data_IF_415872978021
#
_entry.id   IF_415872978021
#
_cell.length_a   1.000
_cell.length_b   1.000
_cell.length_c   1.000
_cell.angle_alpha   90.00
_cell.angle_beta   90.00
_cell.angle_gamma   90.00
#
_symmetry.space_group_name_H-M   'P 1'
#
loop_
_entity.id
_entity.type
_entity.pdbx_description
1 polymer ?
#
# COMPACT_ATOMS: atom_id res chain seq x y z
N UNK A 1 -55.03 22.59 6.10
CA UNK A 1 -53.92 22.77 6.82
C UNK A 1 -53.09 21.64 6.63
N UNK A 2 -51.82 22.27 6.21
CA UNK A 2 -50.74 21.76 5.30
C UNK A 2 -49.64 21.27 6.94
N UNK A 3 -49.54 20.08 6.56
CA UNK A 3 -48.12 19.40 7.69
C UNK A 3 -47.06 19.25 6.31
N UNK A 4 -46.36 20.29 6.81
CA UNK A 4 -45.28 20.17 5.70
C UNK A 4 -44.29 19.36 6.67
N UNK A 5 -44.19 18.21 6.03
CA UNK A 5 -42.74 16.82 6.08
C UNK A 5 -41.74 17.76 6.04
N UNK A 6 -41.00 18.03 7.47
CA UNK A 6 -39.55 18.28 7.26
C UNK A 6 -38.63 17.11 7.06
N UNK A 7 -38.32 17.01 5.79
CA UNK A 7 -37.42 15.97 5.90
C UNK A 7 -36.48 16.50 6.36
N UNK A 8 -35.52 16.14 7.38
CA UNK A 8 -34.42 16.50 8.13
C UNK A 8 -33.46 15.50 7.88
N UNK A 9 -32.55 16.69 6.43
CA UNK A 9 -31.58 15.81 5.97
C UNK A 9 -30.48 15.91 7.24
N UNK A 10 -30.04 14.48 7.12
CA UNK A 10 -28.90 14.56 8.60
C UNK A 10 -27.93 14.95 7.54
N UNK A 11 -27.14 15.56 8.70
CA UNK A 11 -25.70 16.71 8.24
C UNK A 11 -25.11 15.69 7.66
N UNK A 12 -23.88 16.02 6.69
CA UNK A 12 -22.40 15.14 6.78
C UNK A 12 -22.18 14.84 7.94
N UNK A 13 -21.97 13.05 7.87
CA UNK A 13 -22.37 12.21 9.45
C UNK A 13 -21.44 12.46 10.58
N UNK A 14 -21.86 12.27 11.76
CA UNK A 14 -20.54 12.62 12.83
C UNK A 14 -19.84 11.94 12.71
N UNK A 15 -18.44 12.43 12.97
CA UNK A 15 -17.11 11.97 13.58
C UNK A 15 -17.60 10.15 13.92
N UNK A 16 -16.19 9.05 13.35
CA UNK A 16 -16.58 8.06 13.63
C UNK A 16 -15.29 7.20 14.87
N UNK A 17 -15.58 6.42 15.07
CA UNK A 17 -14.62 6.20 16.29
C UNK A 17 -14.02 4.79 15.75
N UNK A 18 -12.44 5.04 15.25
CA UNK A 18 -12.26 3.95 14.13
C UNK A 18 -10.97 3.26 15.28
N UNK A 19 -11.08 1.87 15.44
CA UNK A 19 -9.74 0.50 15.92
C UNK A 19 -8.86 0.59 14.22
N UNK A 20 -8.06 1.29 14.38
CA UNK A 20 -6.68 0.56 13.38
C UNK A 20 -6.11 -0.15 13.94
N UNK A 21 -6.04 -1.49 13.23
CA UNK A 21 -4.82 -2.63 13.27
C UNK A 21 -4.33 -2.39 12.54
N UNK A 22 -2.73 -2.50 13.09
CA UNK A 22 -1.60 -2.71 12.03
C UNK A 22 -1.07 -4.20 12.56
N UNK A 23 0.03 -4.54 11.43
CA UNK A 23 0.82 -5.63 11.70
C UNK A 23 1.92 -5.23 13.33
N UNK A 24 2.54 -6.67 13.29
CA UNK A 24 3.44 -6.13 14.85
C UNK A 24 4.82 -6.16 14.22
N UNK A 25 4.84 -5.89 12.78
CA UNK A 25 6.35 -5.78 12.21
C UNK A 25 7.38 -4.74 12.41
N UNK A 26 6.82 -3.66 11.99
CA UNK A 26 7.66 -2.28 11.92
C UNK A 26 6.84 -0.88 13.01
N UNK A 27 7.49 0.21 13.25
CA UNK A 27 6.45 1.29 14.15
C UNK A 27 5.91 2.14 12.93
N UNK A 28 4.50 2.55 13.17
CA UNK A 28 3.82 3.63 11.96
C UNK A 28 4.22 4.99 12.58
N UNK A 29 4.89 5.81 11.84
CA UNK A 29 5.35 5.22 10.58
C UNK A 29 6.84 4.80 10.79
N UNK A 30 7.38 3.67 10.09
CA UNK A 30 8.36 2.83 9.82
C UNK A 30 9.59 4.23 9.81
N UNK A 31 10.81 4.15 10.03
CA UNK A 31 12.14 4.62 9.99
C UNK A 31 12.68 4.55 8.59
N UNK A 32 12.35 3.64 8.12
CA UNK A 32 12.97 3.24 6.84
C UNK A 32 11.89 2.23 5.43
N UNK A 33 12.42 0.85 5.20
CA UNK A 33 11.17 0.77 4.84
C UNK A 33 10.44 0.17 5.46
N UNK A 34 8.76 0.02 4.62
CA UNK A 34 7.78 -0.14 4.86
C UNK A 34 6.70 0.51 4.44
N UNK A 35 6.05 0.18 3.55
CA UNK A 35 4.95 0.88 2.33
C UNK A 35 3.73 0.63 3.22
N UNK A 36 2.99 -0.54 3.83
CA UNK A 36 2.06 -0.37 4.36
C UNK A 36 2.17 0.41 5.63
N UNK A 37 2.69 0.74 6.22
CA UNK A 37 2.82 0.83 7.97
C UNK A 37 3.20 2.59 7.30
N UNK A 38 3.95 2.96 6.32
CA UNK A 38 3.48 4.54 5.78
C UNK A 38 2.06 4.80 5.42
N UNK A 39 1.43 4.16 4.72
CA UNK A 39 0.06 4.18 4.21
C UNK A 39 -0.11 4.44 5.67
N UNK A 40 -0.92 3.51 6.52
CA UNK A 40 -1.52 3.81 7.49
C UNK A 40 -1.23 4.85 7.97
N UNK A 41 0.12 5.54 8.39
CA UNK A 41 0.61 6.29 9.12
C UNK A 41 0.17 7.67 8.58
N UNK A 42 -0.32 7.80 6.97
CA UNK A 42 -1.24 8.48 6.12
C UNK A 42 -2.64 8.86 6.13
N UNK A 43 -3.07 7.93 6.60
CA UNK A 43 -4.69 7.72 6.82
C UNK A 43 -5.09 7.67 8.18
N UNK A 44 -3.91 7.18 8.81
CA UNK A 44 -4.26 7.74 10.83
C UNK A 44 -4.59 9.38 10.77
N UNK A 45 -3.25 9.96 10.10
CA UNK A 45 -3.32 11.09 10.47
C UNK A 45 -4.44 11.95 9.21
N UNK A 46 -4.45 11.83 8.01
CA UNK A 46 -5.71 11.84 7.38
C UNK A 46 -7.00 11.88 7.83
N UNK A 47 -7.65 10.68 8.67
CA UNK A 47 -8.78 10.83 9.21
C UNK A 47 -8.48 11.49 10.57
N UNK A 48 -7.94 11.59 11.11
CA UNK A 48 -7.76 12.80 12.27
C UNK A 48 -7.79 13.93 11.83
N UNK A 49 -7.55 14.47 10.92
CA UNK A 49 -7.78 15.81 10.64
C UNK A 49 -9.20 16.05 9.93
N UNK A 50 -9.78 15.25 9.39
CA UNK A 50 -11.23 15.03 9.57
C UNK A 50 -12.42 15.13 10.34
N UNK A 51 -11.68 14.44 11.48
CA UNK A 51 -12.64 14.68 13.29
C UNK A 51 -12.85 13.61 13.11
N UNK A 52 -11.88 12.07 12.83
CA UNK A 52 -12.54 11.10 13.53
C UNK A 52 -11.65 10.49 14.39
N UNK A 53 -11.97 10.15 15.25
CA UNK A 53 -11.47 9.52 16.56
C UNK A 53 -10.58 8.50 15.96
N UNK A 54 -9.49 7.80 15.89
CA UNK A 54 -8.64 6.94 15.97
C UNK A 54 -7.71 6.13 17.35
N UNK A 55 -8.24 5.32 17.49
CA UNK A 55 -7.30 4.37 18.02
C UNK A 55 -6.45 3.57 17.74
N UNK A 56 -4.73 3.36 17.68
CA UNK A 56 -4.09 2.83 16.78
C UNK A 56 -3.80 1.26 17.45
N UNK A 57 -3.38 0.26 17.29
CA UNK A 57 -3.42 -0.93 17.27
C UNK A 57 -2.06 -1.80 17.15
N UNK A 58 -1.03 -1.91 17.62
CA UNK A 58 0.08 -1.96 17.11
C UNK A 58 1.46 -3.17 18.12
N UNK A 59 2.48 -2.92 17.56
CA UNK A 59 3.37 -3.94 18.66
C UNK A 59 4.29 -2.49 18.45
N UNK A 60 5.63 -2.63 20.28
CA UNK A 60 6.16 -1.15 20.01
C UNK A 60 5.66 -0.66 21.49
N UNK A 61 6.31 0.69 21.52
CA UNK A 61 5.50 1.46 22.97
C UNK A 61 5.12 2.54 22.30
N UNK A 62 5.11 2.97 20.75
CA UNK A 62 5.31 4.10 20.58
C UNK A 62 4.82 3.87 19.13
N UNK A 63 4.04 5.65 18.46
CA UNK A 63 3.75 5.66 16.86
C UNK A 63 3.63 7.44 16.82
N UNK A 64 4.18 7.55 15.83
CA UNK A 64 4.33 8.97 15.45
C UNK A 64 3.41 9.54 14.69
N UNK A 65 2.07 8.58 14.91
CA UNK A 65 0.97 9.40 14.06
C UNK A 65 0.33 10.67 14.83
N UNK A 66 -1.32 11.09 14.55
CA UNK A 66 -1.65 11.75 15.23
C UNK A 66 -3.39 11.23 15.75
N UNK A 67 -3.10 9.85 15.99
CA UNK A 67 -4.02 9.07 16.75
C UNK A 67 -4.16 9.55 18.36
N UNK A 68 -5.14 9.68 18.52
CA UNK A 68 -5.61 9.61 19.99
C UNK A 68 -4.97 8.80 20.66
N UNK A 69 -5.29 8.09 20.51
CA UNK A 69 -4.55 6.78 21.60
C UNK A 69 -3.82 5.55 21.00
N UNK A 70 -2.90 4.93 21.69
CA UNK A 70 -2.33 3.88 21.27
C UNK A 70 -2.01 3.00 22.05
N UNK A 71 -2.63 1.40 21.55
CA UNK A 71 -2.61 0.14 22.51
C UNK A 71 -1.73 -0.55 21.87
N UNK A 72 -0.70 -1.05 22.58
CA UNK A 72 0.04 -1.84 22.67
C UNK A 72 -0.37 -3.57 22.73
N UNK A 73 0.23 -4.35 21.94
CA UNK A 73 -0.38 -5.75 21.59
C UNK A 73 1.11 -6.05 22.06
N UNK A 74 2.02 -5.56 22.48
CA UNK A 74 3.72 -6.68 22.69
C UNK A 74 4.54 -5.55 22.72
N UNK A 75 5.50 -5.03 23.81
CA UNK A 75 6.57 -4.03 23.58
C UNK A 75 7.78 -4.11 22.37
N UNK A 76 7.82 -4.96 21.96
CA UNK A 76 9.03 -5.83 21.09
C UNK A 76 7.86 -5.96 19.24
N UNK A 77 8.62 -4.83 18.42
CA UNK A 77 8.57 -4.92 17.24
C UNK A 77 8.80 -6.33 16.50
N UNK A 78 8.13 -7.16 15.80
CA UNK A 78 8.83 -8.24 15.52
C UNK A 78 8.91 -8.29 13.94
N UNK A 79 10.12 -7.47 13.67
CA UNK A 79 10.62 -7.28 12.45
C UNK A 79 11.41 -8.47 11.73
N UNK A 80 11.91 -9.20 12.77
CA UNK A 80 12.74 -10.16 12.18
C UNK A 80 11.93 -11.60 12.07
N UNK A 81 11.00 -11.32 12.13
CA UNK A 81 10.11 -12.36 11.54
C UNK A 81 8.91 -12.07 10.80
N UNK A 82 9.18 -11.37 10.11
CA UNK A 82 8.16 -10.81 9.14
C UNK A 82 7.81 -11.68 8.51
N UNK A 83 6.32 -12.38 7.97
CA UNK A 83 5.65 -12.51 7.56
C UNK A 83 5.82 -14.19 7.99
N UNK A 84 5.78 -14.51 9.06
CA UNK A 84 5.75 -15.59 9.70
C UNK A 84 4.08 -15.29 10.78
N UNK A 85 3.32 -16.39 10.39
CA UNK A 85 1.89 -16.60 10.64
C UNK A 85 1.75 -16.24 12.20
N UNK A 86 2.29 -17.12 13.39
CA UNK A 86 2.56 -17.05 15.05
C UNK A 86 2.46 -15.86 15.35
N UNK A 87 3.47 -14.79 15.26
CA UNK A 87 3.66 -13.18 15.67
C UNK A 87 1.82 -12.94 15.77
N UNK A 88 1.77 -12.53 14.36
CA UNK A 88 0.79 -11.82 13.96
C UNK A 88 -0.56 -12.39 14.53
N UNK A 89 -0.95 -14.07 14.74
CA UNK A 89 -2.05 -14.03 15.17
C UNK A 89 -1.90 -14.04 16.74
N UNK A 90 -0.79 -13.96 17.77
CA UNK A 90 -0.67 -13.96 18.84
C UNK A 90 -1.09 -11.83 18.95
N UNK A 91 -0.79 -11.46 17.85
CA UNK A 91 -1.22 -10.06 18.25
C UNK A 91 -2.50 -9.64 17.71
N UNK A 92 -3.54 -10.67 16.99
CA UNK A 92 -4.24 -10.52 16.59
C UNK A 92 -5.40 -11.33 17.78
N UNK A 93 -4.97 -12.19 18.72
CA UNK A 93 -5.64 -12.90 19.92
C UNK A 93 -5.57 -11.71 20.59
N UNK A 94 -4.55 -11.13 21.25
CA UNK A 94 -4.61 -9.71 22.37
C UNK A 94 -5.51 -8.56 21.65
N UNK A 95 -5.16 -8.35 20.32
CA UNK A 95 -6.21 -7.18 19.74
C UNK A 95 -7.82 -7.26 19.96
N UNK A 96 -8.05 -8.59 19.51
CA UNK A 96 -9.81 -9.29 19.92
C UNK A 96 -10.01 -8.73 21.74
N UNK A 97 -8.88 -9.39 22.55
CA UNK A 97 -9.79 -9.45 24.23
C UNK A 97 -9.46 -7.34 24.72
N UNK A 98 -9.14 -6.53 23.77
CA UNK A 98 -9.18 -5.52 24.12
C UNK A 98 -10.17 -4.37 23.39
N UNK A 99 -10.81 -4.99 22.30
CA UNK A 99 -11.73 -4.60 21.05
C UNK A 99 -13.03 -4.53 22.15
N UNK A 100 -13.91 -3.73 22.44
CA UNK A 100 -15.34 -3.37 22.80
C UNK A 100 -16.09 -2.80 21.74
N UNK A 101 -17.36 -3.60 21.67
CA UNK A 101 -18.46 -2.15 20.99
C UNK A 101 -19.25 -0.79 21.28
N UNK A 102 -18.68 -0.71 22.57
CA UNK A 102 -19.28 0.38 23.17
C UNK A 102 -18.10 1.61 22.80
N UNK A 103 -16.49 0.94 22.12
CA UNK A 103 -15.46 2.25 22.31
C UNK A 103 -15.59 2.24 20.53
N UNK A 104 -16.23 1.68 20.00
CA UNK A 104 -15.81 1.64 18.54
C UNK A 104 -16.53 1.57 17.33
N UNK A 105 -17.02 2.26 16.65
CA UNK A 105 -17.75 2.02 15.23
C UNK A 105 -17.48 1.42 14.38
N UNK A 106 -16.15 1.25 14.05
CA UNK A 106 -15.39 -0.09 12.96
C UNK A 106 -14.31 -0.56 13.04
N UNK A 107 -13.87 -1.36 12.85
CA UNK A 107 -12.41 -1.75 12.75
C UNK A 107 -11.55 -1.93 11.48
N UNK A 108 -10.72 -1.18 11.20
CA UNK A 108 -9.84 -1.02 9.81
C UNK A 108 -8.74 -2.20 10.27
N UNK A 109 -8.61 -3.35 9.63
CA UNK A 109 -7.47 -4.57 9.92
C UNK A 109 -6.57 -4.30 8.81
N UNK A 110 -5.26 -4.44 8.95
CA UNK A 110 -3.85 -4.24 7.69
C UNK A 110 -2.96 -5.33 8.37
N UNK A 111 -3.79 -6.28 8.66
CA UNK A 111 -3.11 -7.89 9.02
C UNK A 111 -3.86 -8.93 8.06
N UNK A 112 -2.72 -9.59 7.50
CA UNK A 112 -2.77 -10.58 6.54
C UNK A 112 -3.82 -11.62 6.80
N UNK A 113 -3.83 -12.10 8.12
CA UNK A 113 -5.00 -12.73 9.03
C UNK A 113 -6.25 -12.27 9.43
N UNK A 114 -5.97 -11.10 9.76
CA UNK A 114 -7.32 -10.27 10.78
C UNK A 114 -8.44 -10.77 10.10
N UNK A 115 -8.16 -10.79 8.20
CA UNK A 115 -9.84 -10.71 8.16
C UNK A 115 -10.63 -12.07 8.32
N UNK A 116 -9.71 -13.48 8.43
CA UNK A 116 -10.54 -14.70 9.05
C UNK A 116 -10.39 -15.01 10.35
N UNK A 117 -10.22 -13.98 11.47
CA UNK A 117 -10.62 -13.59 13.00
C UNK A 117 -11.78 -12.93 12.70
N UNK A 118 -11.86 -12.05 12.39
CA UNK A 118 -12.61 -10.24 12.33
C UNK A 118 -14.28 -10.76 12.02
N UNK A 119 -14.76 -12.39 11.48
CA UNK A 119 -15.87 -12.71 11.93
C UNK A 119 -17.08 -12.85 12.88
N UNK A 120 -15.72 -13.10 13.94
CA UNK A 120 -16.21 -13.33 15.17
C UNK A 120 -16.81 -11.83 16.25
N UNK A 121 -16.18 -10.89 15.72
CA UNK A 121 -15.64 -9.45 16.54
C UNK A 121 -17.19 -8.51 16.69
N UNK A 122 -18.06 -8.27 17.10
CA UNK A 122 -18.94 -7.34 17.55
C UNK A 122 -19.11 -5.96 16.55
N UNK A 123 -18.23 -5.83 16.38
CA UNK A 123 -17.71 -4.39 15.74
C UNK A 123 -17.36 -5.07 14.00
N UNK A 124 -18.44 -4.04 13.26
CA UNK A 124 -18.13 -3.93 12.27
C UNK A 124 -16.86 -3.74 11.54
N UNK A 125 -16.22 -4.60 10.87
CA UNK A 125 -14.74 -4.65 10.45
C UNK A 125 -14.49 -4.57 8.90
N UNK A 126 -13.46 -3.69 8.50
CA UNK A 126 -13.04 -3.55 6.99
C UNK A 126 -11.84 -4.11 6.89
N UNK A 127 -10.95 -5.17 5.91
CA UNK A 127 -9.79 -5.26 6.22
C UNK A 127 -8.99 -4.61 4.55
N UNK A 128 -7.72 -3.97 4.49
CA UNK A 128 -7.23 -3.66 3.39
C UNK A 128 -6.32 -5.17 2.75
N UNK A 129 -6.64 -5.45 1.73
CA UNK A 129 -5.55 -6.49 0.85
C UNK A 129 -4.31 -6.10 0.58
N UNK A 130 -3.30 -5.60 1.58
CA UNK A 130 -2.18 -5.74 0.73
C UNK A 130 -1.72 -6.54 -0.56
N UNK A 131 -1.46 -7.79 -0.28
CA UNK A 131 -1.23 -8.57 -1.31
C UNK A 131 -1.99 -8.75 -2.32
N UNK A 132 -1.39 -10.23 -2.92
CA UNK A 132 -1.99 -10.56 -4.26
C UNK A 132 -3.40 -11.57 -3.91
N UNK A 133 -4.45 -10.88 -3.90
CA UNK A 133 -5.94 -11.77 -3.90
C UNK A 133 -5.68 -12.97 -4.68
N UNK A 134 -5.04 -13.33 -5.61
CA UNK A 134 -5.57 -14.98 -5.98
C UNK A 134 -4.19 -15.61 -6.02
N UNK A 135 -4.51 -17.10 -5.95
CA UNK A 135 -3.50 -18.20 -5.49
C UNK A 135 -3.89 -18.67 -3.92
N UNK A 136 -2.92 -18.95 -3.03
CA UNK A 136 -3.57 -19.61 -2.00
C UNK A 136 -4.10 -18.63 -1.10
N UNK A 137 -3.27 -16.86 -1.14
CA UNK A 137 -3.79 -16.42 -0.27
C UNK A 137 -5.15 -15.58 -0.75
N UNK A 138 -5.76 -15.77 -1.91
CA UNK A 138 -7.14 -15.53 -2.73
C UNK A 138 -8.26 -16.68 -1.72
N UNK A 139 -7.41 -18.19 -2.02
CA UNK A 139 -8.49 -19.08 -1.26
C UNK A 139 -8.65 -18.97 -0.02
N UNK A 140 -7.43 -18.32 0.81
CA UNK A 140 -8.18 -18.01 2.45
C UNK A 140 -8.95 -16.52 2.59
N UNK A 141 -8.38 -16.46 1.52
CA UNK A 141 -9.90 -14.83 1.59
C UNK A 141 -11.15 -15.23 1.31
N UNK A 142 -10.88 -16.00 0.54
CA UNK A 142 -12.69 -16.53 0.22
C UNK A 142 -13.50 -17.50 1.63
N UNK A 143 -12.51 -17.88 2.13
CA UNK A 143 -13.20 -18.36 3.32
C UNK A 143 -13.57 -17.36 4.54
N UNK A 144 -13.07 -16.11 4.41
CA UNK A 144 -13.28 -14.56 5.06
C UNK A 144 -14.90 -14.91 5.42
N UNK A 145 -15.58 -14.58 6.73
CA UNK A 145 -17.13 -14.65 7.33
C UNK A 145 -16.91 -13.51 6.62
N UNK A 146 -18.58 -13.52 6.81
CA UNK A 146 -19.67 -12.52 6.48
C UNK A 146 -19.74 -11.05 6.31
N UNK A 147 -19.07 -11.40 7.95
CA UNK A 147 -19.32 -9.86 8.55
C UNK A 147 -17.91 -9.06 8.10
N UNK A 148 -16.83 -9.32 7.16
CA UNK A 148 -15.45 -8.96 6.90
C UNK A 148 -15.84 -7.80 5.89
N UNK A 149 -15.56 -6.84 5.38
CA UNK A 149 -15.48 -5.88 4.35
C UNK A 149 -14.41 -6.06 3.60
N UNK A 150 -13.81 -6.75 2.39
CA UNK A 150 -12.58 -6.46 1.76
C UNK A 150 -12.28 -5.19 1.16
N UNK A 151 -11.23 -4.05 1.30
CA UNK A 151 -10.84 -3.15 0.55
C UNK A 151 -9.70 -3.53 -0.40
N UNK A 152 -9.62 -3.44 -1.94
CA UNK A 152 -8.89 -3.25 -2.58
C UNK A 152 -8.07 -2.35 -3.06
N UNK A 153 -6.48 -1.89 -3.02
CA UNK A 153 -5.79 -0.86 -3.24
C UNK A 153 -6.07 -0.47 -4.96
N UNK A 154 -6.24 -1.28 -5.75
CA UNK A 154 -6.31 -0.86 -7.31
C UNK A 154 -7.82 -1.64 -7.63
N UNK A 155 -7.94 -0.61 -8.71
CA UNK A 155 -9.30 -2.02 -9.70
C UNK A 155 -9.02 -2.72 -10.25
N UNK A 156 -7.78 -3.08 -10.84
CA UNK A 156 -6.85 -4.13 -11.62
C UNK A 156 -6.97 -5.44 -10.14
N UNK A 157 -6.49 -4.81 -9.07
CA UNK A 157 -6.32 -6.11 -7.99
C UNK A 157 -8.00 -6.99 -7.33
N UNK A 158 -8.98 -5.91 -7.37
CA UNK A 158 -10.04 -6.02 -7.48
C UNK A 158 -10.63 -6.97 -8.56
N UNK A 159 -10.44 -6.74 -9.43
CA UNK A 159 -10.71 -7.60 -10.98
C UNK A 159 -9.93 -8.91 -11.30
N UNK A 160 -8.46 -9.07 -10.84
CA UNK A 160 -8.47 -10.49 -10.23
C UNK A 160 -9.00 -11.55 -9.44
N UNK A 161 -9.78 -11.09 -8.23
CA UNK A 161 -10.44 -11.96 -7.88
C UNK A 161 -11.82 -11.20 -7.47
N UNK A 162 -12.72 -10.68 -8.06
CA UNK A 162 -14.28 -10.65 -8.16
C UNK A 162 -15.17 -11.41 -7.29
N UNK A 163 -15.26 -12.40 -6.56
CA UNK A 163 -15.86 -13.40 -6.07
C UNK A 163 -15.40 -13.14 -4.19
N UNK A 164 -14.41 -12.15 -4.26
CA UNK A 164 -14.03 -11.68 -2.66
C UNK A 164 -14.85 -10.86 -2.27
N UNK A 165 -15.36 -10.54 -0.74
CA UNK A 165 -16.35 -10.05 -0.25
C UNK A 165 -15.62 -8.37 -0.47
N UNK A 166 -15.63 -7.60 -1.67
CA UNK A 166 -15.16 -6.51 -1.68
C UNK A 166 -16.25 -5.69 -1.50
N UNK A 167 -16.18 -4.97 -0.32
CA UNK A 167 -16.70 -3.58 -0.31
C UNK A 167 -16.33 -2.08 -0.58
N UNK A 168 -14.97 -2.08 -1.39
CA UNK A 168 -14.81 -0.89 -2.13
C UNK A 168 -13.18 -1.22 -2.45
N UNK A 169 -12.98 0.32 -3.35
CA UNK A 169 -11.89 0.22 -4.07
C UNK A 169 -11.13 1.56 -3.53
N UNK A 170 -10.35 1.58 -3.06
CA UNK A 170 -9.47 2.51 -2.04
C UNK A 170 -8.03 2.91 -2.43
N UNK A 171 -7.09 3.34 -3.46
CA UNK A 171 -6.08 3.38 -3.39
C UNK A 171 -5.51 4.18 -2.03
N UNK A 172 -4.35 3.52 -1.93
CA UNK A 172 -3.13 4.39 -1.30
C UNK A 172 -2.62 5.67 -1.62
N UNK A 173 -2.47 6.66 -0.42
CA UNK A 173 -2.47 7.69 -1.21
C UNK A 173 -0.69 7.98 -0.29
N UNK A 174 -0.49 9.58 -0.25
CA UNK A 174 0.95 10.04 0.09
C UNK A 174 0.45 11.01 0.56
N UNK A 175 1.12 11.52 1.73
CA UNK A 175 1.48 12.90 2.04
C UNK A 175 2.57 13.56 1.56
N UNK A 176 1.76 14.47 1.00
CA UNK A 176 2.33 15.54 -0.13
C UNK A 176 3.31 16.75 0.38
N UNK A 177 2.82 17.35 1.49
CA UNK A 177 3.28 18.13 2.24
C UNK A 177 4.73 18.08 2.80
N UNK A 178 5.13 19.35 2.46
CA UNK A 178 7.04 19.51 2.81
C UNK A 178 7.82 18.20 1.60
N UNK A 179 7.30 17.68 0.63
CA UNK A 179 7.98 16.68 -0.37
C UNK A 179 8.70 17.79 -1.02
N UNK A 180 10.07 17.62 -0.94
CA UNK A 180 10.76 18.02 -2.25
C UNK A 180 10.25 17.87 -3.51
N UNK A 181 10.33 18.63 -4.45
CA UNK A 181 9.92 18.33 -5.90
C UNK A 181 10.60 18.87 -6.86
N UNK A 182 11.55 18.24 -7.89
CA UNK A 182 11.91 18.71 -9.08
C UNK A 182 10.82 20.21 -9.36
N UNK A 183 11.59 21.01 -9.91
CA UNK A 183 11.77 21.88 -10.74
C UNK A 183 11.66 21.57 -11.93
N UNK A 184 12.81 21.04 -12.62
CA UNK A 184 12.87 20.65 -13.69
C UNK A 184 13.46 19.22 -14.13
N UNK A 185 13.30 18.41 -14.86
CA UNK A 185 13.91 17.19 -15.95
C UNK A 185 15.58 17.52 -15.58
N UNK A 186 15.97 16.33 -14.73
CA UNK A 186 17.40 15.95 -14.66
C UNK A 186 18.07 14.88 -14.89
N UNK A 187 19.23 15.07 -15.81
CA UNK A 187 19.93 14.38 -16.71
C UNK A 187 20.81 13.14 -15.75
N UNK A 188 20.46 12.75 -14.74
CA UNK A 188 20.65 11.87 -13.77
C UNK A 188 20.52 10.61 -14.07
N UNK A 189 21.01 8.96 -12.95
CA UNK A 189 20.65 7.51 -13.61
C UNK A 189 19.51 7.68 -13.74
N UNK A 190 18.78 6.62 -14.45
CA UNK A 190 18.00 5.71 -14.82
C UNK A 190 17.87 5.15 -12.77
N UNK A 191 16.42 5.38 -11.85
CA UNK A 191 17.03 4.86 -10.91
C UNK A 191 15.77 3.39 -10.94
N UNK A 192 16.44 2.34 -10.35
CA UNK A 192 15.28 1.25 -9.86
C UNK A 192 15.24 1.21 -8.31
N UNK A 193 14.01 1.05 -7.89
CA UNK A 193 13.81 1.09 -6.34
C UNK A 193 13.05 -0.34 -6.05
N UNK A 194 13.31 -1.39 -5.41
CA UNK A 194 12.44 -2.13 -4.65
C UNK A 194 13.35 -3.09 -4.12
N UNK A 195 12.46 -4.17 -3.61
CA UNK A 195 13.91 -5.55 -3.54
C UNK A 195 14.34 -6.09 -3.87
N UNK A 196 15.14 -6.64 -4.06
CA UNK A 196 15.63 -7.31 -4.60
C UNK A 196 15.62 -8.66 -5.24
N UNK A 197 14.60 -9.15 -5.34
CA UNK A 197 13.38 -9.93 -5.86
C UNK A 197 13.20 -10.23 -7.33
N UNK A 198 13.34 -11.59 -7.87
CA UNK A 198 12.78 -11.67 -9.54
C UNK A 198 11.53 -11.34 -9.79
N UNK A 199 10.67 -10.55 -8.94
CA UNK A 199 9.36 -10.26 -9.47
C UNK A 199 9.47 -8.23 -9.77
N UNK A 200 10.57 -8.03 -8.88
CA UNK A 200 10.85 -6.26 -9.10
C UNK A 200 12.00 -6.50 -10.72
N UNK A 201 12.33 -7.53 -11.05
CA UNK A 201 13.31 -7.70 -12.53
C UNK A 201 14.41 -6.42 -12.37
N UNK A 202 15.12 -6.93 -11.49
CA UNK A 202 16.73 -5.28 -11.46
C UNK A 202 17.20 -6.08 -12.77
N UNK A 203 17.64 -7.34 -13.46
CA UNK A 203 18.11 -7.85 -13.84
C UNK A 203 17.60 -7.14 -15.67
N UNK A 204 16.35 -6.91 -15.60
CA UNK A 204 15.56 -6.70 -16.61
C UNK A 204 15.74 -4.97 -16.51
N UNK A 205 16.08 -3.97 -15.36
CA UNK A 205 16.68 -2.95 -15.87
C UNK A 205 17.94 -2.99 -16.00
N UNK A 206 19.15 -3.35 -15.46
CA UNK A 206 20.27 -3.74 -16.26
C UNK A 206 20.13 -3.74 -17.73
N UNK A 207 19.78 -4.87 -18.22
CA UNK A 207 19.59 -5.12 -19.78
C UNK A 207 18.63 -3.76 -20.31
N UNK A 208 17.76 -3.03 -19.76
CA UNK A 208 17.43 -2.09 -20.75
C UNK A 208 18.05 -0.96 -20.50
N UNK A 209 18.77 -0.84 -19.41
CA UNK A 209 19.57 0.56 -19.73
C UNK A 209 20.90 0.95 -20.25
N UNK A 210 21.26 -0.73 -20.43
CA UNK A 210 22.74 -0.88 -21.46
C UNK A 210 22.03 -0.50 -22.31
N UNK A 211 20.84 -1.42 -22.95
CA UNK A 211 20.81 -0.91 -24.22
C UNK A 211 20.14 -0.23 -24.36
N UNK A 212 19.68 0.83 -23.52
CA UNK A 212 19.25 2.65 -23.73
C UNK A 212 20.67 3.57 -23.92
N UNK A 213 21.66 2.76 -23.20
CA UNK A 213 23.09 3.78 -23.43
C UNK A 213 22.93 4.65 -22.38
N UNK A 214 22.57 4.43 -21.06
CA UNK A 214 21.93 5.04 -19.64
C UNK A 214 22.65 4.64 -18.61
N UNK A 215 22.96 5.45 -17.62
CA UNK A 215 23.32 4.74 -16.14
C UNK A 215 22.23 4.35 -15.19
N UNK A 216 22.71 3.67 -14.71
CA UNK A 216 21.59 2.70 -13.70
C UNK A 216 21.75 2.92 -12.14
N UNK A 217 20.93 3.15 -11.80
CA UNK A 217 21.31 3.07 -10.15
C UNK A 217 20.63 2.27 -9.88
N UNK A 218 20.38 1.39 -8.86
CA UNK A 218 20.00 0.27 -8.33
C UNK A 218 19.87 0.16 -6.58
N UNK A 219 18.73 0.85 -6.13
CA UNK A 219 18.89 0.88 -5.10
C UNK A 219 17.73 0.05 -4.32
N UNK A 220 17.52 -0.37 -3.11
CA UNK A 220 16.73 -1.90 -2.94
C UNK A 220 17.22 -2.48 -1.27
N UNK A 221 16.21 -2.63 -0.77
CA UNK A 221 16.03 -3.55 0.00
C UNK A 221 16.47 -4.92 0.22
N UNK A 222 17.46 -5.54 0.82
CA UNK A 222 18.23 -6.86 0.44
C UNK A 222 18.77 -7.20 2.19
N UNK A 223 18.14 -7.79 2.56
CA UNK A 223 17.97 -8.02 3.73
C UNK A 223 17.27 -9.62 4.36
N UNK A 224 16.20 -10.49 3.58
CA UNK A 224 15.73 -11.76 3.56
C UNK A 224 16.70 -12.47 2.94
N UNK A 225 17.02 -13.27 3.52
CA UNK A 225 17.62 -15.04 2.88
C UNK A 225 17.71 -15.32 1.54
N UNK A 226 16.17 -14.83 0.85
CA UNK A 226 15.88 -15.22 -0.67
C UNK A 226 16.28 -13.98 -1.31
N UNK A 227 16.36 -12.41 -0.31
CA UNK A 227 16.72 -11.26 -1.31
C UNK A 227 18.44 -11.68 -2.06
N UNK A 228 19.06 -11.79 -0.49
CA UNK A 228 20.67 -11.82 -0.80
C UNK A 228 20.68 -12.84 -2.23
N UNK A 229 20.08 -14.17 -1.83
CA UNK A 229 20.10 -15.25 -2.60
C UNK A 229 20.33 -14.52 -4.23
N UNK A 230 19.42 -14.42 -4.46
CA UNK A 230 19.24 -13.56 -5.51
C UNK A 230 20.00 -12.38 -5.97
N UNK A 231 20.20 -11.42 -4.70
CA UNK A 231 21.39 -10.69 -5.36
C UNK A 231 22.66 -11.42 -5.63
N UNK A 232 23.12 -12.20 -4.89
CA UNK A 232 24.23 -13.08 -5.29
C UNK A 232 24.74 -13.54 -6.26
N UNK A 233 23.52 -14.51 -6.83
CA UNK A 233 23.51 -15.61 -7.94
C UNK A 233 22.59 -14.80 -9.10
N UNK A 234 21.76 -13.64 -9.06
CA UNK A 234 21.52 -13.14 -10.33
C UNK A 234 22.19 -11.54 -10.79
N UNK A 235 22.03 -10.59 -9.88
CA UNK A 235 22.51 -9.57 -9.83
C UNK A 235 23.64 -8.93 -9.68
N UNK A 236 24.48 -9.46 -8.67
CA UNK A 236 25.82 -9.18 -8.50
C UNK A 236 26.68 -9.85 -9.92
N UNK A 237 26.61 -10.39 -10.69
CA UNK A 237 27.42 -11.39 -11.92
C UNK A 237 27.01 -10.20 -13.56
N UNK A 238 26.11 -9.29 -12.44
CA UNK A 238 25.25 -8.65 -14.05
C UNK A 238 26.28 -7.17 -13.90
N UNK A 239 26.67 -7.22 -12.71
CA UNK A 239 27.29 -5.35 -12.32
C UNK A 239 28.47 -5.20 -13.44
N UNK A 240 28.43 -4.09 -13.36
CA UNK A 240 29.78 -3.40 -14.44
C UNK A 240 29.91 -1.71 -13.76
N UNK A 241 30.96 -1.13 -14.70
CA UNK A 241 30.48 0.23 -14.44
C UNK A 241 29.76 1.10 -14.91
N UNK A 242 28.92 0.64 -15.55
CA UNK A 242 27.60 1.47 -15.58
C UNK A 242 26.46 1.69 -14.34
N UNK A 243 26.75 0.24 -13.48
CA UNK A 243 25.66 0.23 -12.53
C UNK A 243 26.15 0.85 -11.53
N UNK A 244 24.90 1.31 -10.75
CA UNK A 244 25.41 1.68 -9.05
C UNK A 244 24.55 1.16 -8.49
N UNK A 245 24.96 0.78 -7.22
CA UNK A 245 24.28 -0.05 -6.35
C UNK A 245 24.24 0.50 -4.87
N UNK A 246 23.27 0.50 -4.39
CA UNK A 246 22.46 0.80 -3.39
C UNK A 246 21.62 -0.13 -2.67
N UNK A 247 22.30 -0.74 -1.24
CA UNK A 247 21.46 -1.54 -0.70
C UNK A 247 20.81 -1.46 0.43
N UNK A 248 19.82 -1.16 1.25
CA UNK A 248 18.72 -1.28 2.06
C UNK A 248 18.90 0.07 2.30
N UNK A 249 19.14 1.30 1.64
CA UNK A 249 18.71 2.97 1.69
C UNK A 249 17.77 3.08 2.79
N UNK A 250 18.22 4.40 3.62
CA UNK A 250 17.36 4.94 4.29
C UNK A 250 16.42 6.34 3.35
N UNK A 251 14.96 6.40 4.08
CA UNK A 251 14.26 7.06 3.60
C UNK A 251 14.58 8.50 2.75
N UNK A 252 15.62 9.29 3.97
CA UNK A 252 15.98 10.21 3.31
C UNK A 252 16.76 10.02 1.96
N UNK A 253 18.25 8.89 2.13
CA UNK A 253 18.55 8.76 0.33
C UNK A 253 17.94 8.22 -0.56
N UNK A 254 16.76 7.39 -0.38
CA UNK A 254 15.95 7.13 -1.23
C UNK A 254 15.03 8.74 -1.97
N UNK A 255 14.62 9.38 -1.29
CA UNK A 255 14.17 10.65 -1.29
C UNK A 255 15.06 11.43 -2.24
N UNK A 256 16.22 11.31 -1.88
CA UNK A 256 17.31 12.43 -2.91
C UNK A 256 17.46 11.47 -4.10
N UNK A 257 17.71 10.06 -4.30
CA UNK A 257 18.20 9.16 -5.29
C UNK A 257 16.44 9.35 -6.51
N UNK A 258 15.52 9.90 -5.96
CA UNK A 258 14.53 9.90 -6.41
C UNK A 258 14.15 11.55 -7.16
N UNK A 259 15.02 12.25 -5.95
CA UNK A 259 15.16 13.50 -6.90
C UNK A 259 16.53 13.97 -7.54
N UNK A 260 17.18 12.65 -7.55
CA UNK A 260 18.37 12.91 -8.73
C UNK A 260 18.12 12.04 -10.16
N UNK A 261 17.05 11.40 -9.83
CA UNK A 261 17.16 10.79 -10.83
C UNK A 261 16.04 10.75 -12.02
N UNK A 262 16.83 10.62 -13.65
CA UNK A 262 16.02 10.77 -14.72
C UNK A 262 14.84 10.59 -15.15
N UNK A 263 14.51 9.06 -14.18
CA UNK A 263 13.50 8.24 -14.14
C UNK A 263 12.70 6.95 -13.18
N UNK A 264 12.25 6.72 -13.15
CA UNK A 264 12.07 5.55 -11.99
C UNK A 264 11.64 4.31 -13.05
N UNK A 265 12.76 3.43 -13.12
CA UNK A 265 12.32 1.82 -14.22
C UNK A 265 11.49 0.88 -12.84
N UNK A 266 10.34 0.34 -13.60
CA UNK A 266 9.54 -0.66 -12.60
C UNK A 266 9.54 -1.68 -13.86
N UNK A 267 10.33 -2.72 -13.95
CA UNK A 267 10.03 -3.84 -14.94
C UNK A 267 9.48 -4.95 -13.95
N UNK A 268 8.78 -4.38 -13.12
CA UNK A 268 7.72 -5.60 -12.58
C UNK A 268 7.42 -6.61 -13.66
N UNK A 269 7.75 -8.05 -12.94
CA UNK A 269 7.37 -9.26 -13.87
C UNK A 269 6.14 -9.93 -13.03
N UNK A 270 5.32 -9.73 -12.19
CA UNK A 270 3.67 -10.03 -11.67
C UNK A 270 3.27 -8.83 -11.47
N UNK A 271 1.90 -9.38 -11.10
CA UNK A 271 0.55 -8.47 -11.09
C UNK A 271 0.26 -7.43 -9.79
N UNK A 272 1.74 -6.11 -9.80
CA UNK A 272 1.56 -5.25 -8.70
C UNK A 272 0.40 -5.21 -8.11
N UNK A 273 -0.02 -5.21 -7.26
CA UNK A 273 -1.55 -5.02 -6.09
C UNK A 273 -1.34 -3.30 -6.21
N UNK A 274 -0.01 -2.15 -5.94
CA UNK A 274 -0.51 -0.95 -6.44
C UNK A 274 1.32 -0.65 -6.79
N UNK A 275 1.94 -0.49 -6.04
CA UNK A 275 3.28 -0.16 -6.05
C UNK A 275 3.55 1.78 -5.59
N UNK A 276 3.53 1.58 -4.59
CA UNK A 276 3.31 3.14 -4.25
C UNK A 276 5.23 3.54 -4.53
N UNK A 277 5.80 3.06 -4.73
CA UNK A 277 7.59 3.34 -5.29
C UNK A 277 7.34 4.51 -6.32
N UNK A 278 6.14 4.04 -7.50
CA UNK A 278 5.49 4.79 -8.29
C UNK A 278 5.07 6.06 -8.05
N UNK A 279 4.30 6.44 -7.19
CA UNK A 279 3.63 7.54 -6.67
C UNK A 279 4.68 8.12 -5.83
N UNK A 280 5.53 7.96 -5.09
CA UNK A 280 6.34 8.42 -4.26
C UNK A 280 7.20 8.83 -6.00
N UNK A 281 7.65 8.15 -6.77
CA UNK A 281 8.49 9.06 -7.77
C UNK A 281 7.64 9.95 -8.14
N UNK A 282 6.53 10.04 -8.97
CA UNK A 282 5.71 11.20 -9.46
C UNK A 282 5.59 12.05 -8.69
N UNK A 283 5.40 11.65 -7.30
CA UNK A 283 5.12 12.83 -6.14
C UNK A 283 6.54 13.60 -5.67
N UNK A 284 7.13 13.13 -6.36
CA UNK A 284 8.78 13.99 -6.47
C UNK A 284 8.60 14.77 -8.06
N UNK A 285 8.13 14.38 -8.50
CA UNK A 285 8.21 15.08 -10.05
C UNK A 285 9.53 14.35 -11.03
N UNK A 286 9.85 12.70 -10.53
CA UNK A 286 10.22 11.87 -10.96
C UNK A 286 9.41 11.17 -12.00
N UNK A 287 9.13 10.90 -13.50
CA UNK A 287 8.30 10.06 -14.39
C UNK A 287 8.70 8.65 -13.93
N UNK A 288 7.62 7.67 -14.59
CA UNK A 288 8.00 6.60 -14.48
C UNK A 288 7.71 5.60 -15.84
N UNK A 289 8.78 4.52 -15.68
CA UNK A 289 8.91 3.52 -16.99
C UNK A 289 8.50 2.82 -16.82
N UNK A 290 7.45 1.87 -17.05
CA UNK A 290 7.11 0.78 -16.76
C UNK A 290 6.72 -0.54 -17.41
N UNK A 291 6.87 -1.47 -16.91
CA UNK A 291 5.85 -2.76 -17.75
C UNK A 291 4.31 -2.43 -17.42
N UNK A 292 3.60 -3.04 -18.48
CA UNK A 292 1.88 -3.06 -17.85
C UNK A 292 1.37 -4.11 -17.07
N UNK A 293 1.74 -3.88 -15.95
CA UNK A 293 1.96 -5.41 -15.25
C UNK A 293 0.97 -4.91 -14.08
N UNK A 294 -0.14 -5.93 -13.55
CA UNK A 294 -1.15 -5.17 -12.30
C UNK A 294 -1.74 -4.07 -12.59
N UNK A 295 -1.58 -2.78 -11.04
CA UNK A 295 -1.95 -1.54 -11.02
C UNK A 295 -1.19 -0.62 -12.16
N UNK A 296 0.05 -1.26 -12.60
CA UNK A 296 0.86 0.01 -13.53
C UNK A 296 0.13 0.98 -14.35
N UNK A 297 -0.81 0.38 -15.84
CA UNK A 297 -1.81 1.22 -16.24
C UNK A 297 -2.66 2.19 -15.58
N UNK A 298 -3.10 1.97 -14.36
CA UNK A 298 -4.27 2.09 -13.12
C UNK A 298 -3.64 3.24 -12.66
N UNK A 299 -1.95 3.45 -12.62
CA UNK A 299 -1.25 4.74 -11.81
C UNK A 299 -0.86 5.85 -12.36
N UNK A 300 0.06 5.17 -13.80
CA UNK A 300 0.77 5.56 -14.47
C UNK A 300 0.06 5.77 -15.60
N UNK A 301 0.23 7.46 -16.27
CA UNK A 301 -0.62 8.17 -17.63
C UNK A 301 0.47 8.06 -18.84
N UNK A 302 0.57 7.06 -19.47
CA UNK A 302 1.34 7.64 -20.83
C UNK A 302 1.51 8.76 -21.22
N UNK A 303 2.61 9.33 -21.54
CA UNK A 303 2.95 10.48 -22.11
C UNK A 303 2.13 11.92 -20.75
N UNK A 304 2.20 11.65 -19.72
CA UNK A 304 1.85 12.24 -18.59
C UNK A 304 2.95 12.26 -17.50
N UNK A 305 2.72 11.16 -16.91
CA UNK A 305 3.37 11.14 -15.67
C UNK A 305 4.47 9.75 -16.25
N UNK A 306 4.33 9.18 -17.08
CA UNK A 306 5.64 7.88 -17.61
C UNK A 306 5.66 7.53 -18.82
N UNK A 307 5.79 6.30 -19.37
CA UNK A 307 5.55 5.54 -20.00
C UNK A 307 5.46 4.24 -19.83
N UNK A 308 4.20 3.77 -20.34
CA UNK A 308 3.76 1.80 -20.19
C UNK A 308 4.06 1.36 -21.23
N UNK A 309 4.85 0.52 -20.67
CA UNK A 309 5.65 -0.88 -22.32
C UNK A 309 5.15 -2.36 -22.04
N UNK A 310 4.28 -2.68 -23.14
CA UNK A 310 3.68 -4.05 -23.09
C UNK A 310 4.83 -4.92 -22.66
N UNK A 311 6.03 -4.74 -23.59
CA UNK A 311 7.18 -5.54 -23.18
C UNK A 311 8.86 -5.05 -22.89
N UNK A 312 9.53 -5.99 -22.25
CA UNK A 312 10.74 -5.23 -22.08
C UNK A 312 11.52 -4.82 -23.31
N UNK A 313 11.60 -5.24 -24.60
CA UNK A 313 11.95 -4.46 -25.67
C UNK A 313 11.79 -3.04 -25.56
N UNK A 314 10.61 -2.68 -25.48
CA UNK A 314 10.47 -1.37 -25.72
C UNK A 314 11.10 -0.46 -24.39
N UNK A 315 11.47 -1.35 -23.12
CA UNK A 315 11.76 0.17 -22.15
C UNK A 315 13.35 0.48 -22.55
N UNK A 316 13.91 0.05 -22.97
CA UNK A 316 15.51 1.22 -23.90
C UNK A 316 14.59 2.54 -24.73
N UNK A 317 13.69 2.24 -25.67
CA UNK A 317 13.42 3.40 -26.56
C UNK A 317 12.54 4.44 -25.25
N UNK A 318 11.70 3.78 -24.25
CA UNK A 318 10.81 4.69 -23.45
C UNK A 318 11.84 5.59 -22.66
N UNK A 319 12.88 4.42 -22.10
CA UNK A 319 14.08 5.51 -21.22
C UNK A 319 14.28 6.33 -22.14
N UNK A 320 14.50 6.82 -23.04
CA UNK A 320 15.01 7.93 -23.82
C UNK A 320 14.20 8.64 -23.82
N UNK A 321 13.17 8.56 -24.12
CA UNK A 321 11.76 9.53 -24.72
C UNK A 321 11.24 9.96 -23.23
N UNK A 322 10.86 9.14 -22.12
CA UNK A 322 10.86 10.17 -20.60
C UNK A 322 11.05 11.33 -20.35
N UNK A 323 12.23 11.74 -21.04
CA UNK A 323 13.16 13.22 -20.25
C UNK A 323 12.49 14.18 -21.15
N UNK A 324 11.10 13.71 -21.66
CA UNK A 324 10.75 15.20 -22.34
C UNK A 324 9.25 15.10 -20.93
N UNK A 325 9.02 14.85 -20.30
CA UNK A 325 7.62 14.79 -19.60
C UNK A 325 7.80 15.84 -18.31
N UNK A 326 6.75 16.56 -17.84
CA UNK A 326 7.16 18.20 -17.35
C UNK A 326 6.94 17.19 -15.77
N UNK A 327 7.67 17.31 -14.98
CA UNK A 327 7.75 16.98 -13.12
C UNK A 327 6.65 17.35 -12.75
N UNK A 328 6.07 19.01 -13.51
CA UNK A 328 4.82 19.48 -12.58
C UNK A 328 3.80 18.70 -12.64
N UNK A 329 3.42 17.83 -13.89
CA UNK A 329 2.22 17.15 -14.20
C UNK A 329 2.13 15.85 -13.30
N UNK A 330 3.66 14.98 -13.09
CA UNK A 330 3.47 14.42 -12.39
C UNK A 330 3.21 14.41 -11.29
N UNK A 331 3.25 15.63 -10.07
CA UNK A 331 3.02 16.05 -9.37
C UNK A 331 1.19 16.27 -9.20
N UNK A 332 1.38 17.09 -10.03
CA UNK A 332 -0.43 17.21 -10.25
C UNK A 332 -1.05 16.15 -10.27
N UNK A 333 -0.77 15.06 -11.12
CA UNK A 333 -1.65 14.01 -11.06
C UNK A 333 -1.87 12.86 -9.66
N UNK A 334 -0.54 12.84 -8.92
CA UNK A 334 -0.28 12.65 -7.48
C UNK A 334 -1.60 13.28 -6.82
N UNK A 335 -1.27 14.92 -6.37
CA UNK A 335 -2.07 15.29 -6.04
C UNK A 335 -3.35 14.99 -6.24
N UNK A 336 -3.90 15.11 -7.40
CA UNK A 336 -5.09 14.94 -7.59
C UNK A 336 -5.81 13.68 -7.60
N UNK A 337 -4.92 11.95 -7.80
CA UNK A 337 -5.26 10.66 -7.01
C UNK A 337 -4.96 9.96 -6.36
N UNK A 338 -3.96 10.01 -5.78
CA UNK A 338 -3.04 9.64 -4.65
C UNK A 338 -2.81 10.15 -3.71
N UNK A 339 -3.54 11.13 -3.07
CA UNK A 339 -2.74 12.02 -1.73
C UNK A 339 -3.50 11.34 -0.50
N UNK A 340 -3.31 11.50 0.86
CA UNK A 340 -4.01 11.30 2.05
C UNK A 340 -5.12 11.48 2.09
N UNK A 341 -5.63 12.46 1.47
CA UNK A 341 -6.67 13.12 1.71
C UNK A 341 -7.64 12.73 0.88
N UNK A 342 -7.43 12.12 -0.58
CA UNK A 342 -8.17 11.09 -1.42
C UNK A 342 -8.52 9.99 -0.75
N UNK A 343 -7.77 9.31 -0.36
CA UNK A 343 -7.62 7.46 0.43
C UNK A 343 -8.36 7.94 1.58
N UNK A 344 -8.54 8.78 2.77
CA UNK A 344 -9.25 8.97 3.55
C UNK A 344 -10.40 9.15 3.21
N UNK A 345 -10.76 10.07 2.57
CA UNK A 345 -12.64 10.30 1.67
C UNK A 345 -12.87 8.75 0.95
N UNK A 346 -12.19 7.70 0.56
CA UNK A 346 -12.49 6.61 0.11
C UNK A 346 -12.50 5.62 1.20
N UNK A 347 -11.78 5.70 2.51
CA UNK A 347 -12.14 4.70 3.42
C UNK A 347 -13.41 5.28 4.10
N UNK A 348 -13.52 6.69 4.06
CA UNK A 348 -14.56 7.20 4.91
C UNK A 348 -16.34 6.60 4.68
N UNK A 349 -15.93 6.82 2.87
CA UNK A 349 -17.18 6.19 2.40
C UNK A 349 -17.67 4.72 2.36
N UNK A 350 -16.24 4.40 2.60
CA UNK A 350 -16.49 2.65 2.96
C UNK A 350 -16.82 2.45 4.21
N UNK A 351 -16.37 3.01 5.62
CA UNK A 351 -16.47 2.72 6.82
C UNK A 351 -18.14 3.36 6.80
N UNK A 352 -18.40 4.31 6.66
CA UNK A 352 -20.44 4.64 6.58
C UNK A 352 -20.96 3.84 5.89
N UNK A 353 -20.27 3.10 5.04
CA UNK A 353 -21.30 1.71 4.42
C UNK A 353 -21.51 0.81 4.97
N UNK A 354 -20.35 0.32 5.74
CA UNK A 354 -20.18 -1.03 6.71
C UNK A 354 -21.06 -0.76 7.91
N UNK A 355 -21.16 0.54 8.30
CA UNK A 355 -21.21 0.81 9.41
C UNK A 355 -22.89 0.97 9.28
N UNK A 356 -23.53 1.28 8.17
CA UNK A 356 -24.93 1.86 8.07
C UNK A 356 -25.59 0.21 7.43
N UNK A 357 -24.90 -0.64 6.81
CA UNK A 357 -25.52 -2.47 6.75
C UNK A 357 -25.87 -2.70 8.11
N UNK A 358 -26.82 -4.00 7.69
CA UNK A 358 -27.25 -4.53 8.84
C UNK A 358 -25.98 -5.43 9.10
N UNK A 359 -25.45 -5.63 10.13
CA UNK A 359 -24.50 -6.50 10.60
C UNK A 359 -24.80 -7.89 10.33
N UNK A 360 -24.17 -8.72 9.61
CA UNK A 360 -24.32 -10.25 9.46
C UNK A 360 -23.54 -10.75 10.32
N UNK A 361 -24.13 -11.65 10.87
CA UNK A 361 -23.72 -12.30 12.10
C UNK A 361 -22.62 -13.69 11.35
N UNK A 362 -21.83 -14.37 11.98
CA UNK A 362 -21.08 -15.22 11.13
C UNK A 362 -21.57 -16.54 10.92
N UNK A 363 -20.70 -17.26 9.24
CA UNK A 363 -21.45 -18.42 8.71
C UNK A 363 -22.19 -19.22 9.74
N UNK A 364 -23.36 -19.73 9.45
CA UNK A 364 -24.09 -20.44 10.18
C UNK A 364 -23.22 -21.89 10.12
N UNK A 365 -23.01 -22.82 11.26
CA UNK A 365 -21.99 -23.91 11.37
C UNK A 365 -22.80 -25.20 10.73
N UNK A 366 -21.94 -25.94 10.07
CA UNK A 366 -22.66 -26.88 9.62
C UNK A 366 -23.32 -27.98 10.62
N UNK A 367 -24.44 -28.32 10.21
CA UNK A 367 -25.20 -29.08 11.85
C UNK A 367 -24.73 -30.95 11.26
N UNK A 368 -23.86 -31.23 12.44
CA UNK A 368 -24.06 -32.70 12.54
C UNK A 368 -25.04 -33.17 12.57
N UNK A 369 -26.06 -33.76 11.71
CA UNK A 369 -26.99 -35.02 11.70
C UNK A 369 -26.38 -36.08 12.21
N UNK A 370 -26.69 -36.46 13.57
CA UNK A 370 -26.30 -37.80 14.06
C UNK A 370 -26.40 -38.75 13.54
N UNK A 371 -25.45 -39.95 13.50
CA UNK A 371 -24.97 -41.24 13.16
C UNK A 371 -25.56 -42.02 14.41
#
# INVERSE_FOLDING_TARGET
MGATHLTSERPAGRPLRIAMVVPPWLSVPPPGYGGLEQVVAGLVDALVRRGHAVTLFGAGEWHGTSAQAFVSTGSQLQYARLGESLPELAHLARVRQLIDRADFDVIHDHTTIGPLVAGRRSVPTVATVHGNPVGEYGSVLSDTDHGVGLVAISHTQRGLNPGLPWVGTVHNGLDLRDLPRKSVSAPGPVLWLARFSPDKGPDVAIRACRAAGLPLLLAGKCNEPAERRYYDEVVAPMLGDDVEVVLNADRESTLRMLLDARCLIMPIQWDEPFGMVMVEAMATGTPVVALARGAVPELVTTGVTGLVCEGPEELPAALRAVEWLDPADCVAHVEANFSTTRMALGYEAVYRHVVAAPWRTVREPVRLTGR
#
